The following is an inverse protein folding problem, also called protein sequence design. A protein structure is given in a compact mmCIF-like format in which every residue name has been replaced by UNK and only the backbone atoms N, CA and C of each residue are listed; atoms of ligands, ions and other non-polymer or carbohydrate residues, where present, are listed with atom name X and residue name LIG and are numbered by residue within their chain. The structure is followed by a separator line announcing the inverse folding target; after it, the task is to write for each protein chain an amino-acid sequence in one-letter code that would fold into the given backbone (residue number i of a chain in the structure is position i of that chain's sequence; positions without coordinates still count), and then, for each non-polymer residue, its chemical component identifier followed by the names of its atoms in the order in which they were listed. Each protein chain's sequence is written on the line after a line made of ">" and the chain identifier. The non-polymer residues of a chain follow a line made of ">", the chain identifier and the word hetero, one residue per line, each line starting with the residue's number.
data_IF_052908747684
#
_entry.id   IF_052908747684
#
_cell.length_a   1.000
_cell.length_b   1.000
_cell.length_c   1.000
_cell.angle_alpha   90.00
_cell.angle_beta   90.00
_cell.angle_gamma   90.00
#
_symmetry.space_group_name_H-M   'P 1'
#
loop_
_entity.id
_entity.type
_entity.pdbx_description
1 polymer ?
#
# COMPACT_ATOMS: atom_id res chain seq x y z
N UNK A 1 8.60 -63.10 -5.27
CA UNK A 1 7.91 -62.17 -5.36
C UNK A 1 7.61 -61.02 -4.11
N UNK A 2 8.29 -60.78 -3.70
CA UNK A 2 7.75 -59.89 -2.21
C UNK A 2 9.09 -58.89 -2.86
N UNK A 3 9.85 -58.20 -4.20
CA UNK A 3 10.58 -56.83 -4.00
C UNK A 3 9.91 -56.38 -5.19
N UNK A 4 8.64 -56.55 -5.78
CA UNK A 4 7.84 -55.32 -6.93
C UNK A 4 6.87 -54.62 -6.22
N UNK A 5 6.28 -55.22 -4.77
CA UNK A 5 5.27 -54.70 -4.29
C UNK A 5 5.82 -53.77 -3.59
N UNK A 6 7.14 -53.57 -3.22
CA UNK A 6 7.43 -52.45 -2.47
C UNK A 6 7.90 -51.04 -3.35
N UNK A 7 8.18 -51.39 -4.59
CA UNK A 7 8.40 -50.18 -5.91
C UNK A 7 7.58 -49.59 -5.84
N UNK A 8 6.04 -50.34 -5.89
CA UNK A 8 4.50 -49.81 -6.54
C UNK A 8 3.92 -49.11 -5.06
N UNK A 9 4.78 -49.41 -3.41
CA UNK A 9 3.90 -48.78 -2.96
C UNK A 9 4.80 -47.53 -2.79
N UNK A 10 5.60 -47.60 -2.97
CA UNK A 10 6.95 -46.22 -2.66
C UNK A 10 6.42 -45.44 -3.79
N UNK A 11 6.32 -45.58 -5.06
CA UNK A 11 5.69 -44.86 -6.15
C UNK A 11 4.23 -44.13 -5.80
N UNK A 12 3.69 -45.12 -5.57
CA UNK A 12 2.11 -44.21 -4.78
C UNK A 12 2.09 -43.15 -3.56
N UNK A 13 2.86 -43.18 -2.95
CA UNK A 13 3.31 -42.49 -1.91
C UNK A 13 4.11 -41.20 -2.18
N UNK A 14 5.36 -41.54 -3.10
CA UNK A 14 5.73 -39.93 -4.05
C UNK A 14 4.79 -39.12 -4.58
N UNK A 15 3.39 -39.98 -5.58
CA UNK A 15 2.54 -38.90 -6.39
C UNK A 15 1.81 -38.42 -5.38
N UNK A 16 1.50 -39.13 -3.88
CA UNK A 16 0.49 -38.53 -3.28
C UNK A 16 0.99 -36.90 -2.54
N UNK A 17 2.14 -37.10 -2.26
CA UNK A 17 2.91 -35.96 -1.72
C UNK A 17 2.93 -34.67 -2.98
N UNK A 18 2.72 -35.05 -3.84
CA UNK A 18 2.85 -33.87 -5.48
C UNK A 18 1.22 -33.65 -5.32
N UNK A 19 0.37 -34.20 -4.92
CA UNK A 19 -1.05 -33.30 -5.17
C UNK A 19 -1.73 -32.37 -3.72
N UNK A 20 -0.50 -32.22 -2.93
CA UNK A 20 -0.79 -30.82 -2.00
C UNK A 20 -1.00 -29.32 -2.93
N UNK A 21 -2.40 -29.06 -3.46
CA UNK A 21 -2.67 -27.74 -4.33
C UNK A 21 -2.14 -26.40 -2.98
N UNK A 22 -1.21 -25.99 -3.58
CA UNK A 22 -0.24 -25.09 -2.75
C UNK A 22 -0.97 -23.83 -3.10
N UNK A 23 -2.73 -23.66 -2.63
CA UNK A 23 -3.12 -22.66 -2.63
C UNK A 23 -2.34 -21.11 -2.42
N UNK A 24 -0.97 -20.14 -2.75
CA UNK A 24 -0.59 -19.20 -2.71
C UNK A 24 -1.66 -18.45 -2.73
N UNK A 25 -2.53 -18.07 -1.23
CA UNK A 25 -3.40 -17.24 -1.46
C UNK A 25 -2.80 -16.01 -1.66
N UNK A 26 -2.04 -15.44 -2.51
CA UNK A 26 -1.78 -13.84 -2.81
C UNK A 26 -2.17 -13.22 -1.70
N UNK A 27 -1.84 -11.82 -0.87
CA UNK A 27 -2.17 -11.61 0.44
C UNK A 27 -3.18 -10.30 -0.20
N UNK A 28 -4.31 -10.96 -0.49
CA UNK A 28 -5.63 -9.98 -0.86
C UNK A 28 -6.67 -10.11 -0.09
N UNK A 29 -7.36 -9.14 0.45
CA UNK A 29 -8.76 -8.97 1.17
C UNK A 29 -9.13 -10.29 1.07
N UNK A 30 -9.51 -10.85 2.07
CA UNK A 30 -10.24 -12.24 1.86
C UNK A 30 -11.87 -11.42 2.18
N UNK A 31 -12.57 -12.10 0.74
CA UNK A 31 -13.80 -12.16 0.26
C UNK A 31 -13.64 -10.66 -0.49
N UNK A 32 -12.84 -10.16 -0.85
CA UNK A 32 -12.65 -9.01 -1.63
C UNK A 32 -11.62 -9.24 -2.84
N UNK A 33 -12.72 -8.92 -4.28
CA UNK A 33 -11.84 -9.25 -5.62
C UNK A 33 -12.00 -8.04 -6.49
N UNK A 34 -12.86 -6.93 -6.01
CA UNK A 34 -12.96 -5.94 -6.84
C UNK A 34 -13.21 -4.80 -5.65
N UNK A 35 -12.51 -3.37 -6.17
CA UNK A 35 -12.26 -2.21 -5.41
C UNK A 35 -12.36 -1.24 -6.23
N UNK A 36 -13.50 0.14 -5.68
CA UNK A 36 -13.38 1.14 -6.04
C UNK A 36 -12.33 2.34 -5.29
N UNK A 37 -11.20 2.67 -5.59
CA UNK A 37 -10.76 3.85 -5.55
C UNK A 37 -11.27 5.52 -5.22
N UNK A 38 -11.73 5.84 -4.49
CA UNK A 38 -12.53 6.91 -4.50
C UNK A 38 -11.56 8.25 -4.85
N UNK A 39 -11.64 9.23 -5.56
CA UNK A 39 -10.99 10.51 -5.27
C UNK A 39 -10.69 10.85 -3.74
N UNK A 40 -9.63 11.08 -3.37
CA UNK A 40 -8.70 11.76 -2.23
C UNK A 40 -9.42 13.02 -2.02
N UNK A 41 -10.00 13.40 -0.89
CA UNK A 41 -9.92 15.07 -0.63
C UNK A 41 -8.78 15.33 -0.24
N UNK A 42 -8.55 16.28 -0.98
CA UNK A 42 -7.00 17.44 -0.83
C UNK A 42 -7.72 18.86 -0.01
N UNK A 43 -7.44 18.39 1.79
CA UNK A 43 -7.27 19.88 2.08
C UNK A 43 -6.09 20.83 2.27
N UNK A 44 -5.06 20.35 1.38
CA UNK A 44 -3.76 21.15 0.93
C UNK A 44 -3.10 22.42 0.00
N UNK A 45 -2.54 23.34 0.18
CA UNK A 45 -2.34 24.19 -1.15
C UNK A 45 -1.91 23.44 -2.69
N UNK A 46 -1.54 21.93 -2.27
CA UNK A 46 -1.06 21.18 -3.42
C UNK A 46 -1.47 20.36 -4.26
N UNK A 47 -2.05 20.79 -4.99
CA UNK A 47 -3.39 20.21 -6.27
C UNK A 47 -3.02 18.40 -6.47
N UNK A 48 -1.49 18.82 -6.72
CA UNK A 48 -1.10 17.41 -7.59
C UNK A 48 -1.11 16.30 -6.76
N UNK A 49 -0.98 16.42 -5.63
CA UNK A 49 -1.25 15.67 -4.40
C UNK A 49 -2.52 14.58 -4.17
N UNK A 50 -3.74 15.27 -5.07
CA UNK A 50 -4.98 14.52 -5.29
C UNK A 50 -4.72 13.22 -6.38
N UNK A 51 -4.04 13.49 -7.10
CA UNK A 51 -3.87 12.98 -8.65
C UNK A 51 -2.68 11.75 -8.32
N UNK A 52 -1.49 11.97 -7.42
CA UNK A 52 -0.28 11.70 -7.37
C UNK A 52 -0.54 10.38 -5.79
N UNK A 53 -1.54 10.78 -4.77
CA UNK A 53 -1.93 9.55 -4.18
C UNK A 53 -2.87 8.70 -4.60
N UNK A 54 -3.89 8.95 -5.83
CA UNK A 54 -4.96 8.49 -5.84
C UNK A 54 -4.08 6.90 -7.15
N UNK A 55 -3.23 7.56 -7.65
CA UNK A 55 -2.01 6.86 -8.77
C UNK A 55 -1.57 5.55 -7.93
N UNK A 56 -0.87 6.35 -6.90
CA UNK A 56 -0.29 5.02 -6.20
C UNK A 56 -0.72 4.29 -5.47
N UNK A 57 -2.21 4.67 -5.16
CA UNK A 57 -2.75 3.99 -3.97
C UNK A 57 -3.84 2.40 -4.99
N UNK A 58 -3.83 3.28 -6.10
CA UNK A 58 -4.24 2.14 -7.16
C UNK A 58 -3.29 1.54 -8.08
N UNK A 59 -2.14 1.63 -8.35
CA UNK A 59 -1.06 0.51 -8.40
C UNK A 59 -0.85 -0.28 -7.40
N UNK A 60 -1.12 0.26 -5.76
CA UNK A 60 -0.74 -0.63 -5.29
C UNK A 60 -1.59 -1.86 -4.63
N UNK A 61 -3.05 -1.42 -4.74
CA UNK A 61 -4.25 -2.44 -4.63
C UNK A 61 -4.01 -3.19 -5.92
N UNK A 62 -4.07 -2.84 -7.33
CA UNK A 62 -4.23 -3.64 -8.16
C UNK A 62 -3.06 -4.91 -8.44
N UNK A 63 -1.68 -4.26 -8.16
CA UNK A 63 -0.73 -5.01 -8.32
C UNK A 63 -0.07 -5.53 -6.83
N UNK A 64 -0.28 -5.22 -5.98
CA UNK A 64 0.15 -5.97 -4.22
C UNK A 64 -1.28 -6.80 -3.98
N UNK A 65 -2.12 -6.64 -3.92
CA UNK A 65 -3.66 -6.94 -3.52
C UNK A 65 -3.86 -7.85 -4.56
N UNK A 66 -3.63 -7.80 -5.70
CA UNK A 66 -4.44 -8.47 -6.92
C UNK A 66 -5.97 -8.09 -7.16
N UNK A 67 -6.51 -6.91 -6.66
CA UNK A 67 -7.85 -6.58 -6.72
C UNK A 67 -8.17 -5.65 -7.98
N UNK A 68 -9.49 -5.47 -8.49
CA UNK A 68 -9.45 -5.49 -10.01
C UNK A 68 -10.23 -4.17 -9.47
N UNK A 69 -10.05 -3.04 -10.26
CA UNK A 69 -10.73 -1.85 -10.28
C UNK A 69 -12.43 -1.63 -11.17
N UNK A 70 -13.27 -1.16 -9.89
CA UNK A 70 -14.67 -1.63 -10.20
C UNK A 70 -15.26 -0.04 -9.77
N UNK A 71 -16.37 -0.31 -10.60
CA UNK A 71 -17.35 1.51 -10.29
C UNK A 71 -17.38 1.33 -8.94
N UNK A 72 -18.08 2.40 -8.34
CA UNK A 72 -17.98 2.21 -6.55
C UNK A 72 -19.91 1.17 -6.32
N UNK A 73 -20.40 1.29 -7.28
CA UNK A 73 -21.98 0.72 -6.97
C UNK A 73 -21.62 -0.63 -7.70
N UNK A 74 -20.33 -1.10 -7.89
CA UNK A 74 -20.43 -2.60 -8.41
C UNK A 74 -18.98 -3.12 -7.51
N UNK A 75 -18.11 -2.90 -6.78
CA UNK A 75 -16.92 -2.61 -6.22
C UNK A 75 -17.30 -3.92 -4.90
N UNK A 76 -16.93 -4.62 -4.51
CA UNK A 76 -16.86 -5.53 -2.92
C UNK A 76 -16.39 -4.33 -2.21
N UNK A 77 -15.36 -3.50 -2.34
CA UNK A 77 -14.82 -2.38 -1.49
C UNK A 77 -14.97 -1.17 -1.76
N UNK A 78 -14.97 -0.33 -0.74
CA UNK A 78 -14.12 1.02 -1.51
C UNK A 78 -13.53 1.57 -0.62
N UNK A 79 -11.97 2.15 -1.20
CA UNK A 79 -11.10 3.12 -0.41
C UNK A 79 -11.79 4.62 -0.54
N UNK A 80 -11.56 4.98 0.58
CA UNK A 80 -11.63 6.86 0.49
C UNK A 80 -10.80 7.42 1.31
N UNK A 81 -10.48 8.82 1.34
CA UNK A 81 -9.71 9.44 2.37
C UNK A 81 -9.17 10.29 1.71
N UNK A 82 -8.26 11.29 2.46
CA UNK A 82 -8.12 12.25 2.25
C UNK A 82 -6.95 13.23 3.09
N UNK A 83 -6.26 13.87 2.11
CA UNK A 83 -4.88 14.47 2.46
C UNK A 83 -5.39 15.58 3.18
N UNK A 84 -4.77 15.83 4.33
CA UNK A 84 -4.91 16.26 5.22
C UNK A 84 -4.01 17.43 5.69
N UNK A 85 -2.73 17.04 5.71
CA UNK A 85 -1.38 17.88 5.46
C UNK A 85 -0.60 17.50 4.82
N UNK A 86 0.43 18.63 4.12
CA UNK A 86 1.38 18.60 3.29
C UNK A 86 2.86 19.35 3.57
N UNK A 87 3.68 19.37 4.24
CA UNK A 87 4.98 19.91 4.70
C UNK A 87 6.37 19.69 4.00
N UNK A 88 6.35 20.40 2.52
CA UNK A 88 7.44 19.86 2.07
C UNK A 88 8.73 20.42 2.04
N UNK A 89 9.28 20.91 3.25
CA UNK A 89 10.28 22.06 3.42
C UNK A 89 10.97 21.80 5.05
N UNK A 90 11.18 20.74 5.34
CA UNK A 90 11.35 20.64 7.03
C UNK A 90 12.54 19.72 6.53
N UNK A 91 13.84 21.05 7.13
CA UNK A 91 14.92 20.80 7.43
C UNK A 91 15.80 19.58 8.35
N UNK A 92 16.78 18.78 7.72
CA UNK A 92 16.61 17.78 8.12
C UNK A 92 18.18 17.50 8.44
N UNK A 93 18.75 17.71 8.02
CA UNK A 93 20.43 17.91 8.28
C UNK A 93 20.88 19.15 7.82
N UNK A 94 22.05 19.78 8.89
CA UNK A 94 22.52 20.96 8.73
C UNK A 94 23.93 21.10 8.47
N UNK A 95 24.58 21.52 7.81
CA UNK A 95 25.98 22.24 7.54
C UNK A 95 26.57 23.39 8.10
N UNK A 96 27.25 23.43 9.11
CA UNK A 96 28.18 25.04 9.71
C UNK A 96 28.91 25.11 8.82
N UNK A 97 28.50 26.38 8.38
CA UNK A 97 29.53 27.06 7.08
C UNK A 97 30.58 28.09 8.21
N UNK A 98 31.94 29.12 7.37
CA UNK A 98 32.03 29.65 7.74
C UNK A 98 31.18 30.93 8.13
N UNK A 99 30.34 31.30 9.11
CA UNK A 99 28.90 32.26 9.15
C UNK A 99 27.78 31.97 8.68
N UNK A 100 27.88 30.88 8.46
CA UNK A 100 26.71 30.55 7.60
C UNK A 100 25.98 29.11 7.83
N UNK A 101 24.84 28.56 8.07
CA UNK A 101 24.21 27.09 7.64
C UNK A 101 23.61 26.51 6.84
N UNK A 102 24.00 26.15 5.86
CA UNK A 102 23.49 25.56 5.24
C UNK A 102 22.47 24.02 5.61
N UNK A 103 21.34 24.37 4.78
CA UNK A 103 20.70 23.13 4.91
C UNK A 103 21.00 21.87 3.42
N UNK A 104 21.33 20.50 4.13
CA UNK A 104 21.62 19.74 2.96
C UNK A 104 20.78 18.86 3.00
N UNK A 105 19.64 18.94 3.56
CA UNK A 105 19.11 17.71 3.12
C UNK A 105 17.50 18.25 3.78
N UNK A 106 16.38 17.95 2.84
CA UNK A 106 14.70 18.13 3.30
C UNK A 106 13.82 16.95 3.48
N UNK A 107 12.99 17.05 4.08
CA UNK A 107 11.88 16.50 4.52
C UNK A 107 10.20 16.80 3.73
N UNK A 108 9.90 16.03 3.01
CA UNK A 108 8.51 15.80 2.45
C UNK A 108 7.91 15.41 3.51
N UNK A 109 6.78 15.61 4.28
CA UNK A 109 5.77 15.14 5.20
C UNK A 109 4.14 15.23 4.56
N UNK A 110 3.92 13.94 4.51
CA UNK A 110 2.40 14.12 3.79
C UNK A 110 1.62 13.32 5.05
N UNK A 111 0.15 14.20 5.78
CA UNK A 111 -0.79 13.34 6.33
C UNK A 111 -1.91 12.90 5.55
N UNK A 112 -2.46 11.57 5.91
CA UNK A 112 -3.53 11.39 5.34
C UNK A 112 -4.80 10.59 6.41
N UNK A 113 -6.14 10.46 6.25
CA UNK A 113 -7.18 9.89 6.60
C UNK A 113 -6.99 8.87 5.74
N UNK A 114 -7.71 7.50 5.92
CA UNK A 114 -7.89 6.78 5.18
C UNK A 114 -8.56 5.78 5.81
N UNK A 115 -9.54 5.23 4.76
CA UNK A 115 -10.41 3.92 5.02
C UNK A 115 -11.05 3.33 3.86
N UNK A 116 -10.91 2.21 4.42
CA UNK A 116 -11.53 0.97 3.59
C UNK A 116 -12.68 0.32 4.08
N UNK A 117 -13.56 0.44 2.98
CA UNK A 117 -14.84 -0.49 3.37
C UNK A 117 -15.75 -1.78 2.67
N UNK A 118 -16.25 -2.50 3.08
CA UNK A 118 -16.50 -3.19 2.46
C UNK A 118 -17.99 -3.43 2.48
N UNK A 119 -18.33 -2.87 0.68
CA UNK A 119 -19.75 -2.85 0.44
C UNK A 119 -20.92 -3.33 0.69
N UNK A 120 -20.87 -5.28 0.91
CA UNK A 120 -21.45 -6.00 0.87
C UNK A 120 -21.87 -6.24 2.02
N UNK A 121 -20.56 -5.67 3.40
CA UNK A 121 -21.13 -6.16 4.53
C UNK A 121 -21.79 -4.79 5.32
N UNK A 122 -21.47 -3.43 5.03
CA UNK A 122 -21.26 -2.59 5.41
C UNK A 122 -20.46 -2.22 6.70
N UNK A 123 -18.92 -2.80 6.37
CA UNK A 123 -18.58 -2.84 7.42
C UNK A 123 -16.39 -2.29 7.41
N UNK A 124 -16.27 -1.37 8.18
CA UNK A 124 -15.55 -1.18 7.93
C UNK A 124 -14.13 -2.22 8.25
N UNK A 125 -13.37 -2.51 6.99
CA UNK A 125 -12.14 -3.25 6.75
C UNK A 125 -11.05 -2.76 7.41
N UNK A 126 -10.48 -1.52 7.37
CA UNK A 126 -9.63 -0.74 7.90
C UNK A 126 -9.91 0.60 7.89
N UNK A 127 -9.25 1.59 8.75
CA UNK A 127 -9.15 2.64 8.84
C UNK A 127 -7.80 3.35 9.50
N UNK A 128 -7.53 4.17 9.10
CA UNK A 128 -5.97 5.12 10.23
C UNK A 128 -6.31 6.59 9.92
N UNK A 129 -6.63 7.34 11.16
CA UNK A 129 -6.52 8.84 11.05
C UNK A 129 -5.38 9.47 11.68
N UNK A 130 -4.82 10.54 10.49
CA UNK A 130 -3.77 11.25 10.82
C UNK A 130 -2.32 10.28 10.61
N UNK A 131 -2.95 9.47 9.38
CA UNK A 131 -1.48 8.53 8.88
C UNK A 131 -0.60 9.52 8.23
N UNK A 132 1.10 9.52 8.88
CA UNK A 132 1.58 10.47 8.56
C UNK A 132 2.87 9.68 8.23
N UNK A 133 3.24 9.89 6.98
CA UNK A 133 5.02 9.20 6.13
C UNK A 133 5.87 10.68 5.72
N UNK A 134 6.51 10.25 6.00
CA UNK A 134 7.69 11.10 5.34
C UNK A 134 9.13 10.60 4.10
N UNK A 135 9.55 11.52 3.39
CA UNK A 135 10.57 11.51 2.40
C UNK A 135 11.76 12.53 2.38
N UNK A 136 12.78 11.95 2.80
CA UNK A 136 13.80 12.94 2.49
C UNK A 136 14.53 13.03 1.15
N UNK A 137 15.02 13.86 0.81
CA UNK A 137 15.28 14.41 -0.56
C UNK A 137 16.77 16.00 -0.27
N UNK A 138 17.68 15.85 -1.24
CA UNK A 138 18.69 17.00 -1.22
C UNK A 138 18.10 17.94 -2.37
N UNK A 139 17.82 19.09 -2.06
CA UNK A 139 17.44 20.28 -2.59
C UNK A 139 18.12 20.47 -4.32
N UNK A 140 17.54 20.70 -5.11
CA UNK A 140 15.90 21.20 -5.11
C UNK A 140 15.33 19.77 -5.13
N UNK A 141 15.24 18.90 -5.29
CA UNK A 141 14.67 17.54 -5.92
C UNK A 141 13.36 17.21 -4.94
N UNK A 142 12.58 18.15 -4.30
CA UNK A 142 11.41 17.98 -3.40
C UNK A 142 10.34 16.59 -4.40
N UNK A 143 10.43 16.41 -5.43
CA UNK A 143 9.23 15.10 -6.01
C UNK A 143 9.61 13.90 -5.36
N UNK A 144 11.13 13.95 -5.62
CA UNK A 144 12.03 12.86 -5.35
C UNK A 144 11.49 12.35 -3.86
N UNK A 145 11.39 13.36 -3.26
CA UNK A 145 11.13 13.27 -1.20
C UNK A 145 9.94 12.87 -1.22
N UNK A 146 8.61 13.37 -2.08
CA UNK A 146 7.16 13.05 -2.15
C UNK A 146 7.09 11.54 -3.09
N UNK A 147 7.87 11.11 -3.58
CA UNK A 147 7.71 10.08 -4.13
C UNK A 147 7.85 8.85 -3.11
N UNK A 148 9.20 9.28 -2.70
CA UNK A 148 9.24 8.20 -1.02
C UNK A 148 8.42 8.09 -0.11
N UNK A 149 7.68 9.52 0.12
CA UNK A 149 6.52 9.63 1.00
C UNK A 149 5.47 8.41 0.27
N UNK A 150 5.23 8.83 -0.58
CA UNK A 150 3.76 8.37 -1.21
C UNK A 150 4.32 6.73 -1.27
N UNK A 151 5.19 6.01 -1.61
CA UNK A 151 5.44 4.67 -1.58
C UNK A 151 5.64 4.47 0.06
N UNK A 152 6.12 5.20 0.98
CA UNK A 152 5.53 4.49 2.72
C UNK A 152 4.26 4.55 2.82
N UNK A 153 3.50 5.70 2.00
CA UNK A 153 1.86 5.63 2.61
C UNK A 153 1.63 4.15 1.81
N UNK A 154 1.65 4.02 0.69
CA UNK A 154 0.90 2.62 0.34
C UNK A 154 1.64 1.47 0.56
N UNK A 155 2.40 1.31 1.46
CA UNK A 155 2.69 0.52 1.99
C UNK A 155 1.89 0.29 3.28
N UNK A 156 1.88 1.00 4.05
CA UNK A 156 1.20 1.38 5.30
C UNK A 156 -0.22 0.99 5.04
N UNK A 157 -1.16 1.71 3.79
CA UNK A 157 -2.12 1.21 3.50
C UNK A 157 -2.28 -0.44 3.55
N UNK A 158 -1.67 -0.78 2.69
CA UNK A 158 -1.54 -2.62 1.96
C UNK A 158 -1.01 -3.07 3.36
N UNK A 159 -0.28 -2.85 4.10
CA UNK A 159 0.26 -3.62 5.49
C UNK A 159 -0.97 -4.01 6.76
N UNK A 160 -1.51 -2.63 6.64
CA UNK A 160 -2.59 -2.87 7.44
C UNK A 160 -4.06 -3.05 6.73
N UNK A 161 -3.96 -3.06 5.92
CA UNK A 161 -5.22 -3.94 5.23
C UNK A 161 -4.90 -5.16 5.14
N UNK A 162 -3.66 -5.68 5.00
CA UNK A 162 -3.70 -6.96 5.22
C UNK A 162 -3.72 -7.79 6.97
N UNK A 163 -2.78 -6.42 7.86
CA UNK A 163 -2.97 -7.49 9.08
C UNK A 163 -4.57 -7.66 10.08
N UNK A 164 -5.34 -6.93 9.42
CA UNK A 164 -6.73 -7.44 9.97
C UNK A 164 -7.32 -8.57 9.87
N UNK A 165 -6.20 -9.81 9.02
CA UNK A 165 -7.16 -10.88 8.70
C UNK A 165 -6.04 -12.36 9.28
#
# INVERSE_FOLDING_TARGET
>A
MHRRCGALAASALALALAACPYHFSGGGLPNVKTVAILPFDNQTPQPELTKEVNDAVREAFEGRLGLREAGEQNADAVVRGRVTRYDPDTPVALQPGRGQVSVTQRRVQISVDVEILDQREGKTLWQRQGLTVDGEYDPPKEADGRKIALSKLVNEIVDGAQSQW
#
